data_IF_330261363131
#
_entry.id   IF_330261363131
#
_cell.length_a   1.000
_cell.length_b   1.000
_cell.length_c   1.000
_cell.angle_alpha   90.00
_cell.angle_beta   90.00
_cell.angle_gamma   90.00
#
_symmetry.space_group_name_H-M   'P 1'
#
loop_
_entity.id
_entity.type
_entity.pdbx_description
1 polymer ?
#
# COMPACT_ATOMS: atom_id res chain seq x y z
N UNK A 1 -38.07 -38.70 -64.25
CA UNK A 1 -36.90 -38.38 -65.00
C UNK A 1 -36.40 -37.33 -64.55
N UNK A 2 -35.18 -37.65 -64.09
CA UNK A 2 -34.13 -36.29 -63.48
C UNK A 2 -34.36 -34.84 -63.19
N UNK A 3 -34.67 -34.39 -61.85
CA UNK A 3 -33.43 -33.94 -60.95
C UNK A 3 -33.24 -32.43 -61.44
N UNK A 4 -32.87 -32.15 -59.93
CA UNK A 4 -32.53 -30.51 -59.67
C UNK A 4 -31.07 -29.98 -59.33
N UNK A 5 -30.62 -29.20 -59.14
CA UNK A 5 -28.93 -29.19 -58.71
C UNK A 5 -27.94 -28.70 -59.77
N UNK A 6 -27.22 -27.71 -59.80
CA UNK A 6 -26.49 -26.94 -59.43
C UNK A 6 -25.97 -25.87 -59.69
N UNK A 7 -25.78 -24.56 -59.03
CA UNK A 7 -25.08 -23.87 -59.66
C UNK A 7 -23.55 -23.90 -59.33
N UNK A 8 -22.91 -24.65 -59.52
CA UNK A 8 -21.57 -24.81 -59.18
C UNK A 8 -20.37 -24.94 -60.35
N UNK A 9 -20.90 -24.65 -61.41
CA UNK A 9 -20.05 -23.88 -62.97
C UNK A 9 -19.73 -22.82 -63.19
N UNK A 10 -20.68 -21.87 -62.25
CA UNK A 10 -20.23 -20.44 -62.51
C UNK A 10 -19.01 -19.94 -61.38
N UNK A 11 -19.05 -20.78 -60.31
CA UNK A 11 -18.35 -20.36 -59.09
C UNK A 11 -16.60 -20.86 -59.55
N UNK A 12 -16.21 -21.64 -60.35
CA UNK A 12 -15.05 -21.88 -60.41
C UNK A 12 -13.90 -20.83 -61.18
N UNK A 13 -14.59 -19.58 -62.26
CA UNK A 13 -13.44 -18.62 -62.59
C UNK A 13 -13.59 -17.41 -62.21
N UNK A 14 -13.94 -17.20 -60.57
CA UNK A 14 -14.13 -16.06 -60.51
C UNK A 14 -12.71 -16.40 -58.81
N UNK A 15 -12.41 -17.63 -58.92
CA UNK A 15 -11.45 -17.56 -57.73
C UNK A 15 -10.31 -17.52 -58.00
N UNK A 16 -9.87 -17.57 -58.95
CA UNK A 16 -7.94 -17.28 -59.49
C UNK A 16 -7.61 -16.05 -59.38
N UNK A 17 -8.52 -14.98 -59.73
CA UNK A 17 -7.96 -13.30 -59.56
C UNK A 17 -8.45 -12.45 -58.74
N UNK A 18 -9.48 -13.22 -57.44
CA UNK A 18 -9.38 -12.38 -55.97
C UNK A 18 -8.13 -12.60 -55.46
N UNK A 19 -6.93 -13.59 -54.97
CA UNK A 19 -5.95 -14.03 -54.61
C UNK A 19 -4.47 -13.07 -54.61
N UNK A 20 -4.73 -12.60 -55.55
CA UNK A 20 -3.64 -11.80 -55.81
C UNK A 20 -3.75 -10.34 -55.84
N UNK A 21 -4.55 -9.77 -55.52
CA UNK A 21 -5.69 -8.44 -54.97
C UNK A 21 -5.18 -7.94 -53.31
N UNK A 22 -4.82 -9.19 -52.92
CA UNK A 22 -5.15 -8.47 -50.84
C UNK A 22 -3.81 -9.30 -50.55
N UNK A 23 -2.85 -9.07 -51.25
CA UNK A 23 -1.39 -8.70 -50.88
C UNK A 23 -0.18 -7.79 -51.64
N UNK A 24 -1.03 -6.08 -52.03
CA UNK A 24 -0.83 -5.13 -51.86
C UNK A 24 -1.50 -4.29 -51.36
N UNK A 25 -1.78 -4.23 -50.15
CA UNK A 25 -2.70 -2.83 -49.33
C UNK A 25 -1.67 -2.47 -47.92
N UNK A 26 -0.47 -3.17 -47.96
CA UNK A 26 0.51 -3.01 -46.64
C UNK A 26 0.98 -2.00 -46.76
N UNK A 27 0.41 -0.71 -46.72
CA UNK A 27 1.26 0.73 -46.20
C UNK A 27 0.46 1.68 -46.02
N UNK A 28 -0.73 2.02 -44.84
CA UNK A 28 -1.04 2.63 -44.12
C UNK A 28 -0.36 2.84 -43.06
N UNK A 29 0.24 3.85 -43.19
CA UNK A 29 1.16 4.54 -41.89
C UNK A 29 0.55 4.54 -40.32
N UNK A 30 1.13 3.78 -40.19
CA UNK A 30 0.78 3.91 -38.02
C UNK A 30 1.48 5.56 -37.88
N UNK A 31 0.14 5.84 -37.79
CA UNK A 31 0.32 7.21 -36.57
C UNK A 31 0.65 6.50 -35.00
N UNK A 32 1.52 7.41 -35.18
CA UNK A 32 2.59 7.16 -34.01
C UNK A 32 1.00 7.38 -33.09
N UNK A 33 0.69 6.42 -32.26
CA UNK A 33 -0.71 7.34 -31.19
C UNK A 33 0.63 7.78 -30.19
N UNK A 34 0.29 8.57 -29.20
CA UNK A 34 0.99 9.43 -28.37
C UNK A 34 0.84 8.51 -27.44
N UNK A 35 2.23 7.91 -26.92
CA UNK A 35 1.78 6.93 -25.73
C UNK A 35 0.98 6.73 -24.89
N UNK A 36 0.31 6.12 -24.49
CA UNK A 36 -1.14 6.64 -23.82
C UNK A 36 -0.28 6.80 -22.50
N UNK A 37 -0.54 7.88 -21.97
CA UNK A 37 -0.46 8.46 -20.64
C UNK A 37 -0.45 7.53 -19.62
N UNK A 38 0.19 6.58 -19.16
CA UNK A 38 -0.46 5.35 -17.81
C UNK A 38 -1.42 5.92 -17.28
N UNK A 39 -2.15 6.33 -16.84
CA UNK A 39 -3.18 6.37 -16.07
C UNK A 39 -3.67 5.75 -14.85
N UNK A 40 -2.34 4.39 -14.24
CA UNK A 40 -2.82 3.67 -13.66
C UNK A 40 -1.10 3.53 -12.54
N UNK A 41 -0.06 4.10 -12.73
CA UNK A 41 1.18 3.90 -12.23
C UNK A 41 0.31 4.44 -10.75
N UNK A 42 0.41 3.15 -10.17
CA UNK A 42 0.40 2.97 -8.44
C UNK A 42 1.56 3.81 -7.91
N UNK A 43 1.03 4.99 -7.38
CA UNK A 43 1.74 5.82 -6.67
C UNK A 43 2.70 4.99 -5.72
N UNK A 44 3.98 5.32 -4.98
CA UNK A 44 4.95 4.72 -4.46
C UNK A 44 4.17 4.85 -3.04
N UNK A 45 4.89 4.15 -1.60
CA UNK A 45 3.98 4.60 -0.46
C UNK A 45 4.55 5.97 -0.16
N UNK A 46 5.96 6.35 -0.32
CA UNK A 46 6.15 7.31 -0.04
C UNK A 46 5.45 8.27 -0.79
N UNK A 47 5.10 8.63 -1.47
CA UNK A 47 4.42 9.32 -2.78
C UNK A 47 2.57 9.92 -2.37
N UNK A 48 2.22 8.60 -1.50
CA UNK A 48 0.69 8.43 -0.91
C UNK A 48 0.89 9.18 0.54
N UNK A 49 2.03 8.81 1.32
CA UNK A 49 2.62 9.62 2.91
C UNK A 49 2.49 11.17 2.20
N UNK A 50 3.65 11.50 1.43
CA UNK A 50 3.92 12.94 1.89
C UNK A 50 2.45 13.58 1.25
N UNK A 51 1.42 12.68 -0.09
CA UNK A 51 0.54 13.59 -0.16
C UNK A 51 -0.29 13.61 0.68
N UNK A 52 -0.91 12.71 1.98
CA UNK A 52 -1.71 13.05 2.73
C UNK A 52 -0.82 13.86 4.25
N UNK A 53 0.06 14.06 3.92
CA UNK A 53 0.67 14.67 4.98
C UNK A 53 1.27 16.15 5.23
N UNK A 54 1.39 16.34 3.25
CA UNK A 54 1.54 17.59 3.19
C UNK A 54 0.58 18.93 3.88
N UNK A 55 1.68 19.86 4.21
CA UNK A 55 0.63 20.90 5.20
C UNK A 55 0.09 20.68 6.08
N UNK A 56 -0.23 19.51 6.78
CA UNK A 56 -0.61 18.86 7.71
C UNK A 56 0.17 19.68 8.96
N UNK A 57 -1.00 20.15 9.92
CA UNK A 57 -0.22 20.79 11.38
C UNK A 57 -0.97 20.05 11.86
N UNK A 58 -0.58 19.31 13.16
CA UNK A 58 -1.17 18.19 14.21
C UNK A 58 -1.85 19.15 15.01
N UNK A 59 -2.87 18.43 15.99
CA UNK A 59 -3.68 19.30 16.96
C UNK A 59 -2.77 19.24 18.07
N UNK A 60 -3.44 20.41 18.90
CA UNK A 60 -2.59 20.87 20.25
C UNK A 60 -2.48 19.22 20.98
N UNK A 61 -3.05 18.04 21.12
CA UNK A 61 -3.01 16.80 21.72
C UNK A 61 -2.48 16.40 20.97
N UNK A 62 -1.68 16.00 19.94
CA UNK A 62 -1.25 15.58 19.24
C UNK A 62 0.72 15.26 19.03
N UNK A 63 1.59 14.78 19.38
CA UNK A 63 2.90 14.49 18.87
C UNK A 63 3.38 15.62 17.77
N UNK A 64 4.77 15.73 18.01
CA UNK A 64 5.54 16.69 16.74
C UNK A 64 5.65 15.45 16.20
N UNK A 65 5.25 15.59 15.00
CA UNK A 65 6.03 14.59 13.66
C UNK A 65 7.64 14.80 12.64
N UNK A 66 8.21 14.73 12.55
CA UNK A 66 9.24 14.62 11.65
C UNK A 66 8.28 13.17 10.21
N UNK A 67 8.12 14.04 9.01
CA UNK A 67 7.55 13.43 7.98
C UNK A 67 6.40 12.72 8.98
N UNK A 68 6.29 11.61 8.82
CA UNK A 68 5.19 10.76 9.44
C UNK A 68 5.67 10.04 10.93
N UNK A 69 6.97 9.96 11.00
CA UNK A 69 6.61 10.03 12.42
C UNK A 69 7.13 10.82 13.90
N UNK A 70 6.04 10.37 14.56
CA UNK A 70 5.79 11.06 15.87
C UNK A 70 7.34 10.77 16.67
N UNK A 71 7.32 12.01 17.26
CA UNK A 71 8.60 12.20 18.55
C UNK A 71 8.16 13.24 19.35
N UNK A 72 9.13 12.28 20.49
CA UNK A 72 9.37 12.87 21.58
C UNK A 72 10.39 14.25 22.30
N UNK A 73 9.88 15.17 22.36
CA UNK A 73 11.35 16.97 22.75
C UNK A 73 13.00 16.11 22.85
N UNK A 74 13.25 14.86 22.29
CA UNK A 74 14.60 14.18 22.47
C UNK A 74 15.50 14.48 21.63
N UNK A 75 16.35 14.25 20.93
CA UNK A 75 17.36 14.54 20.06
C UNK A 75 18.26 13.86 19.27
N UNK A 76 17.76 12.01 20.11
CA UNK A 76 18.32 11.00 20.08
C UNK A 76 17.21 10.01 19.42
N UNK A 77 17.21 9.19 18.54
CA UNK A 77 16.69 7.91 18.15
C UNK A 77 16.26 7.14 19.77
N UNK A 78 14.91 7.31 19.58
CA UNK A 78 14.52 6.86 21.12
C UNK A 78 14.53 4.82 20.88
N UNK A 79 14.56 4.63 19.95
CA UNK A 79 14.13 2.84 19.64
C UNK A 79 15.74 2.52 19.28
N UNK A 80 16.30 3.19 19.57
CA UNK A 80 18.05 2.46 19.88
C UNK A 80 18.38 1.35 21.07
N UNK A 81 16.88 1.92 22.22
CA UNK A 81 17.36 1.03 23.38
C UNK A 81 16.32 -0.23 23.35
N UNK A 82 17.22 -1.48 24.28
CA UNK A 82 16.35 -2.41 24.38
C UNK A 82 14.86 -2.75 25.15
N UNK A 83 14.42 -1.61 25.59
CA UNK A 83 13.04 -2.09 25.48
C UNK A 83 12.14 -0.79 24.65
N UNK A 84 12.46 -0.69 23.51
CA UNK A 84 11.73 -0.22 22.58
C UNK A 84 10.77 -0.94 21.64
N UNK A 85 11.19 -2.42 21.41
CA UNK A 85 10.67 -3.59 21.07
C UNK A 85 9.58 -3.80 21.86
N UNK A 86 8.65 -4.47 20.79
CA UNK A 86 7.48 -5.78 21.29
C UNK A 86 8.09 -7.19 21.66
N UNK A 87 7.49 -7.37 22.74
CA UNK A 87 8.02 -8.36 23.53
C UNK A 87 8.03 -9.90 23.00
N UNK A 88 9.03 -10.69 22.69
CA UNK A 88 8.98 -11.94 21.82
C UNK A 88 8.80 -12.83 23.14
N UNK A 89 7.47 -13.43 23.03
CA UNK A 89 6.77 -14.55 23.69
C UNK A 89 7.97 -15.83 23.59
N UNK A 90 7.25 -16.74 24.74
CA UNK A 90 8.18 -18.30 24.65
C UNK A 90 7.45 -18.85 23.56
N UNK A 91 6.37 -19.31 22.56
CA UNK A 91 6.38 -19.98 21.46
C UNK A 91 7.21 -18.95 20.03
N UNK A 92 7.80 -17.84 20.32
CA UNK A 92 8.80 -17.32 19.41
C UNK A 92 8.08 -16.36 18.67
N UNK A 93 7.05 -15.92 19.10
CA UNK A 93 5.84 -15.17 18.22
C UNK A 93 6.02 -13.94 18.55
N UNK A 94 5.52 -12.75 18.27
CA UNK A 94 5.25 -10.99 18.55
C UNK A 94 3.81 -10.64 18.77
N UNK A 95 3.21 -10.78 19.56
CA UNK A 95 2.17 -10.48 19.71
C UNK A 95 1.81 -9.19 20.29
N UNK A 96 0.79 -8.14 19.16
CA UNK A 96 0.40 -7.03 19.29
C UNK A 96 -0.84 -6.31 19.63
N UNK A 97 -1.05 -6.03 21.04
CA UNK A 97 -2.69 -6.00 20.67
C UNK A 97 -2.86 -4.66 20.16
N UNK A 98 -4.12 -4.62 19.74
CA UNK A 98 -4.85 -3.20 19.37
C UNK A 98 -6.36 -3.30 18.97
N UNK A 99 -6.42 -1.48 19.59
CA UNK A 99 -7.69 -1.10 19.25
C UNK A 99 -8.04 -0.28 17.63
N UNK A 100 -9.22 -0.37 17.10
CA UNK A 100 -9.61 0.70 16.10
C UNK A 100 -10.75 1.69 16.97
N UNK A 101 -10.24 3.17 16.35
CA UNK A 101 -11.73 3.58 16.55
C UNK A 101 -12.39 3.31 15.54
N UNK A 102 -14.24 3.52 16.60
CA UNK A 102 -15.47 3.35 15.67
C UNK A 102 -15.73 4.50 14.71
N UNK A 103 -14.71 5.45 14.20
CA UNK A 103 -15.01 6.87 12.94
C UNK A 103 -14.64 5.95 11.78
N UNK A 104 -14.49 4.62 11.62
CA UNK A 104 -13.97 3.75 10.56
C UNK A 104 -15.11 3.14 9.78
N UNK A 105 -15.82 3.66 8.27
CA UNK A 105 -16.28 2.87 7.65
C UNK A 105 -16.69 1.32 7.49
N UNK A 106 -17.00 0.69 7.34
CA UNK A 106 -16.55 -0.94 6.88
C UNK A 106 -15.58 -1.39 6.05
N UNK A 107 -15.34 -0.61 5.06
CA UNK A 107 -14.35 -0.35 4.14
C UNK A 107 -13.42 -0.40 4.31
N UNK A 108 -13.12 0.90 5.27
CA UNK A 108 -12.05 1.34 5.95
C UNK A 108 -11.49 0.41 6.78
N UNK A 109 -12.31 0.22 7.56
CA UNK A 109 -11.95 -1.18 8.57
C UNK A 109 -11.48 -2.42 7.91
N UNK A 110 -11.38 -3.13 6.50
CA UNK A 110 -11.34 -3.80 5.96
C UNK A 110 -9.72 -3.69 5.54
N UNK A 111 -9.46 -2.48 4.68
CA UNK A 111 -8.41 -2.71 4.31
C UNK A 111 -7.13 -2.09 5.63
N UNK A 112 -7.89 -1.44 6.81
CA UNK A 112 -6.84 -1.54 8.31
C UNK A 112 -6.72 -3.20 8.87
N UNK A 113 -7.53 -4.06 8.72
CA UNK A 113 -7.56 -5.62 9.05
C UNK A 113 -6.91 -5.95 8.16
N UNK A 114 -6.97 -5.82 6.70
CA UNK A 114 -5.95 -6.54 5.79
C UNK A 114 -4.61 -6.00 5.89
N UNK A 115 -4.24 -5.34 6.33
CA UNK A 115 -2.77 -4.67 6.89
C UNK A 115 -2.22 -5.30 7.73
N UNK A 116 -2.90 -5.19 9.14
CA UNK A 116 -3.19 -6.14 10.37
C UNK A 116 -2.34 -7.78 10.17
N UNK A 117 -3.09 -8.00 9.01
CA UNK A 117 -3.34 -9.65 9.15
C UNK A 117 -1.80 -10.06 8.10
N UNK A 118 -1.81 -8.94 7.21
CA UNK A 118 -0.57 -9.45 5.95
C UNK A 118 0.35 -9.79 6.89
N UNK A 119 0.62 -9.45 7.73
CA UNK A 119 2.13 -10.17 9.18
C UNK A 119 2.20 -11.11 9.38
N UNK A 120 1.13 -11.85 9.32
CA UNK A 120 1.19 -13.03 10.33
C UNK A 120 1.46 -14.68 9.13
N UNK A 121 1.25 -13.71 7.58
CA UNK A 121 1.54 -14.85 6.45
C UNK A 121 3.18 -14.89 6.23
N UNK A 122 4.49 -13.84 6.35
CA UNK A 122 5.23 -13.68 6.45
C UNK A 122 6.04 -13.79 7.49
N UNK A 123 6.40 -13.12 8.89
CA UNK A 123 6.57 -13.29 10.03
C UNK A 123 5.77 -13.79 11.24
N UNK A 124 6.66 -13.69 12.47
CA UNK A 124 6.15 -14.11 13.53
C UNK A 124 5.20 -13.27 14.47
N UNK A 125 5.43 -11.96 13.89
CA UNK A 125 4.21 -10.75 14.45
C UNK A 125 2.52 -10.99 14.48
N UNK A 126 2.29 -11.14 15.36
CA UNK A 126 0.71 -11.35 15.45
C UNK A 126 -0.19 -10.10 16.01
N UNK A 127 -0.76 -9.45 14.67
CA UNK A 127 -1.77 -8.59 15.19
C UNK A 127 -3.03 -9.26 15.94
N UNK A 128 -3.25 -8.42 17.61
CA UNK A 128 -4.85 -8.83 18.32
C UNK A 128 -5.50 -8.14 18.70
N UNK A 129 -6.56 -8.43 18.42
CA UNK A 129 -7.93 -7.30 19.35
C UNK A 129 -7.43 -7.47 21.05
N UNK A 130 -7.22 -6.15 21.24
CA UNK A 130 -7.26 -5.79 22.76
C UNK A 130 -8.27 -6.35 23.60
N UNK A 131 -7.52 -7.04 24.76
CA UNK A 131 -8.57 -7.17 25.69
C UNK A 131 -8.36 -6.19 27.09
N UNK A 132 -6.93 -6.64 27.46
CA UNK A 132 -6.73 -5.68 28.75
C UNK A 132 -5.08 -5.55 28.97
N UNK A 133 -4.43 -5.77 27.92
CA UNK A 133 -3.35 -6.07 27.61
C UNK A 133 -3.03 -3.56 27.91
N UNK A 134 -1.78 -3.78 28.60
CA UNK A 134 -1.60 -2.46 29.50
C UNK A 134 -1.00 -1.32 27.90
N UNK A 135 0.33 -1.99 27.03
CA UNK A 135 0.66 -1.68 26.22
C UNK A 135 -0.36 -2.26 25.11
N UNK A 136 -0.38 -0.78 24.07
CA UNK A 136 -1.16 -1.55 22.42
C UNK A 136 -1.29 -0.52 21.68
N UNK A 137 -1.84 -0.52 20.76
CA UNK A 137 -1.91 0.76 19.40
C UNK A 137 -3.14 0.94 19.15
N UNK A 138 -3.66 2.07 19.84
CA UNK A 138 -4.85 2.64 19.17
C UNK A 138 -4.68 3.29 17.89
N UNK A 139 -5.31 2.39 16.79
CA UNK A 139 -5.29 2.98 15.46
C UNK A 139 -6.56 4.30 15.46
N UNK A 140 -6.56 5.13 15.50
CA UNK A 140 -7.44 6.67 14.84
C UNK A 140 -7.25 7.50 13.89
N UNK A 141 -7.93 8.30 13.29
CA UNK A 141 -7.97 8.72 12.30
C UNK A 141 -7.52 10.57 13.14
N UNK A 142 -6.61 10.87 12.69
CA UNK A 142 -5.95 12.10 13.48
C UNK A 142 -5.29 13.04 12.41
N UNK A 143 -4.35 13.42 12.45
CA UNK A 143 -3.64 14.63 11.44
C UNK A 143 -2.66 14.22 10.72
N UNK A 144 -3.11 13.00 9.64
CA UNK A 144 -2.92 12.16 8.56
C UNK A 144 -2.23 11.08 8.59
N UNK A 145 -1.35 10.59 8.12
CA UNK A 145 -0.53 9.10 8.64
C UNK A 145 0.75 9.45 9.24
N UNK A 146 0.70 8.80 10.42
CA UNK A 146 2.32 8.43 11.20
C UNK A 146 1.78 7.84 12.57
N UNK A 147 3.08 7.17 13.17
CA UNK A 147 3.02 6.04 13.91
C UNK A 147 4.13 6.75 14.96
N UNK A 148 4.59 6.30 16.01
CA UNK A 148 6.06 6.02 16.58
C UNK A 148 6.41 4.77 16.48
N UNK A 149 8.10 5.10 16.33
CA UNK A 149 9.09 3.89 15.77
C UNK A 149 8.92 3.37 17.45
N UNK A 150 8.18 1.81 17.71
CA UNK A 150 8.96 1.05 18.42
C UNK A 150 7.42 1.09 19.66
N UNK A 151 7.73 0.47 20.28
CA UNK A 151 6.71 0.10 21.65
C UNK A 151 6.74 1.55 22.56
N UNK A 152 5.93 2.17 22.39
CA UNK A 152 5.92 3.50 23.75
C UNK A 152 6.11 3.37 25.05
N UNK A 153 5.33 2.38 25.55
CA UNK A 153 4.83 2.19 26.32
C UNK A 153 3.36 2.30 26.96
N UNK A 154 2.34 1.45 27.36
CA UNK A 154 0.87 2.16 27.44
C UNK A 154 0.26 2.17 25.88
N UNK A 155 -0.61 2.92 25.45
CA UNK A 155 -1.25 3.38 24.80
C UNK A 155 -0.61 3.96 23.72
N UNK A 156 -0.47 3.69 22.06
CA UNK A 156 0.09 4.39 21.35
C UNK A 156 -0.49 4.48 20.26
N UNK A 157 -1.15 5.81 20.15
CA UNK A 157 -1.77 5.83 18.54
C UNK A 157 -0.98 5.62 17.36
N UNK A 158 -1.37 5.15 16.33
CA UNK A 158 -1.48 5.15 15.02
C UNK A 158 -2.24 5.92 14.15
N UNK A 159 -2.23 6.64 13.95
CA UNK A 159 -2.65 7.85 12.62
C UNK A 159 -2.91 7.37 11.56
N UNK A 160 -4.56 7.06 11.00
CA UNK A 160 -4.36 6.88 9.63
C UNK A 160 -6.12 7.67 9.44
N UNK A 161 -5.18 8.92 8.87
CA UNK A 161 -6.28 9.82 8.57
C UNK A 161 -7.15 8.89 7.53
N UNK A 162 -8.72 9.15 7.85
CA UNK A 162 -9.73 8.53 6.67
C UNK A 162 -9.68 8.75 5.19
N UNK A 163 -9.06 10.39 5.12
CA UNK A 163 -8.56 10.85 3.99
C UNK A 163 -6.83 10.83 4.06
N UNK A 164 -6.43 9.92 2.65
CA UNK A 164 -5.25 9.97 2.35
C UNK A 164 -4.10 8.80 3.10
N UNK A 165 -5.13 8.17 3.61
CA UNK A 165 -3.79 7.01 4.67
C UNK A 165 -4.41 5.70 4.38
N UNK A 166 -5.68 5.10 3.91
CA UNK A 166 -6.41 4.36 3.86
C UNK A 166 -6.33 3.52 2.40
N UNK A 167 -5.19 3.32 2.46
CA UNK A 167 -4.52 2.21 1.65
C UNK A 167 -3.44 0.80 2.27
N UNK A 168 -3.57 -0.43 1.78
CA UNK A 168 -2.81 -1.26 2.60
C UNK A 168 -1.05 -0.95 2.45
N UNK A 169 -1.09 -0.86 1.23
CA UNK A 169 0.57 -0.09 1.92
C UNK A 169 0.73 0.83 3.21
N UNK A 170 0.39 1.62 2.89
CA UNK A 170 0.39 2.95 3.52
C UNK A 170 -0.24 2.56 5.48
N UNK A 171 -1.08 1.28 5.76
CA UNK A 171 -1.25 0.76 6.99
C UNK A 171 -0.28 -0.16 7.30
N UNK A 172 0.42 -0.83 6.78
CA UNK A 172 1.81 -1.74 6.64
C UNK A 172 2.88 -0.52 7.51
N UNK A 173 3.18 0.27 6.01
CA UNK A 173 4.22 1.30 6.49
C UNK A 173 3.91 1.99 8.00
N UNK A 174 3.02 2.36 8.18
CA UNK A 174 2.68 2.64 9.86
C UNK A 174 2.90 1.48 10.71
N UNK A 175 2.72 0.85 10.66
CA UNK A 175 2.31 -0.57 11.25
C UNK A 175 3.98 -1.03 11.59
N UNK A 176 4.46 -1.07 10.67
CA UNK A 176 6.35 -1.37 10.36
C UNK A 176 6.90 0.23 11.29
N UNK A 177 6.35 1.21 11.24
CA UNK A 177 7.14 2.49 12.52
C UNK A 177 6.85 1.59 13.73
N UNK A 178 5.60 1.59 13.90
CA UNK A 178 5.00 1.31 15.49
C UNK A 178 5.83 -0.70 15.85
N UNK A 179 6.06 -1.35 14.96
CA UNK A 179 6.99 -2.41 15.25
C UNK A 179 9.00 -2.03 15.32
N UNK A 180 9.07 -1.01 15.06
CA UNK A 180 10.56 -0.22 15.65
C UNK A 180 11.55 -0.11 14.03
N UNK A 181 10.92 0.04 12.82
CA UNK A 181 12.01 0.37 11.92
C UNK A 181 11.63 2.17 11.50
N UNK A 182 12.74 2.60 10.97
CA UNK A 182 12.71 3.90 10.76
C UNK A 182 12.59 3.85 9.32
N UNK A 183 12.16 5.19 8.37
CA UNK A 183 12.47 4.67 6.76
C UNK A 183 14.03 4.82 6.48
N UNK A 184 13.71 3.89 5.41
CA UNK A 184 15.77 3.29 4.74
C UNK A 184 16.06 4.15 4.42
N UNK A 185 16.01 5.31 3.95
CA UNK A 185 16.95 6.32 3.50
C UNK A 185 17.36 7.05 4.94
N UNK A 186 17.34 7.16 6.07
CA UNK A 186 17.62 7.35 7.21
C UNK A 186 18.73 6.12 8.15
N UNK A 187 19.11 5.37 7.19
CA UNK A 187 20.21 4.22 7.49
C UNK A 187 21.60 4.84 7.47
N UNK A 188 22.29 4.04 8.18
CA UNK A 188 23.55 5.16 8.70
C UNK A 188 24.27 5.12 7.63
N UNK A 189 24.51 3.78 6.78
CA UNK A 189 25.29 3.85 5.17
C UNK A 189 24.04 4.28 4.22
N UNK A 190 23.42 5.10 4.28
CA UNK A 190 22.55 5.65 2.84
C UNK A 190 23.64 6.23 1.95
N UNK A 191 24.63 6.77 2.16
CA UNK A 191 25.43 8.06 1.60
C UNK A 191 25.87 7.13 0.34
N UNK A 192 26.18 5.83 0.50
CA UNK A 192 26.44 4.97 -0.44
C UNK A 192 25.19 4.28 -1.72
N UNK A 193 23.96 4.47 -1.09
CA UNK A 193 23.03 3.94 -1.85
C UNK A 193 22.12 4.92 -2.55
N UNK A 194 22.55 6.57 -2.28
CA UNK A 194 21.57 7.64 -2.64
C UNK A 194 22.15 8.58 -3.66
#
# INVERSE_FOLDING_TARGET
LRQNWSLDTVLAMKVTFGLLALMLVSSVRAEEMPAAVDESAELSVSELLHRANRGIIPEADEPKLLDDIAVNERNADPCTSYSCLWPKYSDGKIYVPYVIANHYSSRELEIIQRGLDSFASVSCIRFFRRSNERDYISIESRSGCYSYVGRQGNVQTVSLARSGCLYHSTVQHELLHALGFNHEQTRSDRDNHI
#
